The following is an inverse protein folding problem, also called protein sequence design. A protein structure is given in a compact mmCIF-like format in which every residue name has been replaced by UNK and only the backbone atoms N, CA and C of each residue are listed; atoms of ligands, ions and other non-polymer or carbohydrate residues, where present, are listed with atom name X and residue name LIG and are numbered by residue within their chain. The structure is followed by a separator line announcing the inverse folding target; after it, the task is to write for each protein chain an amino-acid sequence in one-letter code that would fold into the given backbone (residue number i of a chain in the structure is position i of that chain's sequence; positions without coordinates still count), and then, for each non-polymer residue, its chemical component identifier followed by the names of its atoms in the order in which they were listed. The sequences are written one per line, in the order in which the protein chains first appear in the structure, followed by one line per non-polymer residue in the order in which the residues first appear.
data_IF_612085979753
#
_entry.id   IF_612085979753
#
_cell.length_a   1.000
_cell.length_b   1.000
_cell.length_c   1.000
_cell.angle_alpha   90.00
_cell.angle_beta   90.00
_cell.angle_gamma   90.00
#
_symmetry.space_group_name_H-M   'P 1'
#
loop_
_entity.id
_entity.type
_entity.pdbx_description
1 polymer ?
#
# COMPACT_ATOMS: atom_id res chain seq x y z
N UNK A 1 -17.95 -47.07 25.49
CA UNK A 1 -18.77 -46.24 25.97
C UNK A 1 -19.81 -45.03 24.92
N UNK A 2 -20.61 -45.39 24.25
CA UNK A 2 -21.27 -44.65 23.67
C UNK A 2 -22.54 -43.51 24.53
N UNK A 3 -22.01 -41.82 24.27
CA UNK A 3 -22.74 -40.98 24.91
C UNK A 3 -24.22 -41.04 24.24
N UNK A 4 -24.50 -41.85 25.05
CA UNK A 4 -26.44 -41.45 24.34
C UNK A 4 -26.79 -40.13 24.53
N UNK A 5 -26.93 -39.67 23.41
CA UNK A 5 -27.50 -38.30 23.17
C UNK A 5 -28.74 -38.19 23.29
N UNK A 6 -29.34 -37.05 24.37
CA UNK A 6 -30.63 -37.29 24.67
C UNK A 6 -31.23 -37.02 23.63
N UNK A 7 -32.78 -37.92 23.71
CA UNK A 7 -33.80 -37.44 22.37
C UNK A 7 -34.18 -36.50 22.01
N UNK A 8 -33.86 -35.16 23.10
CA UNK A 8 -34.40 -34.03 23.16
C UNK A 8 -33.28 -33.29 21.72
N UNK A 9 -32.16 -33.78 22.05
CA UNK A 9 -31.03 -33.21 21.38
C UNK A 9 -31.48 -33.86 19.96
N UNK A 10 -32.01 -34.72 19.97
CA UNK A 10 -32.38 -35.48 18.38
C UNK A 10 -33.75 -34.79 17.76
N UNK A 11 -34.71 -34.48 18.65
CA UNK A 11 -35.65 -33.67 18.05
C UNK A 11 -35.44 -32.24 17.38
N UNK A 12 -34.69 -31.72 18.32
CA UNK A 12 -34.10 -30.46 18.07
C UNK A 12 -33.50 -30.31 16.54
N UNK A 13 -32.68 -31.14 16.45
CA UNK A 13 -31.76 -31.36 15.06
C UNK A 13 -32.18 -31.64 14.10
N UNK A 14 -33.37 -32.15 14.13
CA UNK A 14 -34.39 -32.81 13.06
C UNK A 14 -35.04 -31.89 12.88
N UNK A 15 -35.20 -30.82 13.49
CA UNK A 15 -36.36 -29.26 13.26
C UNK A 15 -35.64 -28.46 12.41
N UNK A 16 -34.38 -28.45 13.40
CA UNK A 16 -33.60 -27.20 12.74
C UNK A 16 -32.92 -27.69 10.78
N UNK A 17 -32.93 -29.02 10.95
CA UNK A 17 -32.62 -29.44 9.47
C UNK A 17 -33.92 -29.44 8.81
N UNK A 18 -34.59 -29.85 9.07
CA UNK A 18 -35.83 -29.61 8.54
C UNK A 18 -35.95 -28.05 8.08
N UNK A 19 -36.18 -26.97 8.98
CA UNK A 19 -36.38 -25.29 8.79
C UNK A 19 -35.07 -25.42 7.74
N UNK A 20 -33.47 -25.92 7.89
CA UNK A 20 -32.70 -25.49 6.91
C UNK A 20 -33.09 -25.71 5.57
N UNK A 21 -34.24 -27.28 5.62
CA UNK A 21 -34.35 -27.33 4.22
C UNK A 21 -35.63 -26.89 3.55
N UNK A 22 -35.86 -26.10 4.14
CA UNK A 22 -37.09 -24.87 3.35
C UNK A 22 -36.82 -24.48 2.26
N UNK A 23 -37.46 -24.41 1.25
CA UNK A 23 -36.66 -23.84 0.18
C UNK A 23 -36.35 -22.25 0.16
N UNK A 24 -37.44 -21.77 1.09
CA UNK A 24 -36.97 -19.82 1.55
C UNK A 24 -36.03 -19.90 2.23
N UNK A 25 -35.39 -20.95 3.37
CA UNK A 25 -34.57 -20.75 3.74
C UNK A 25 -32.69 -20.99 3.36
N UNK A 26 -33.30 -21.98 2.31
CA UNK A 26 -32.19 -22.20 1.31
C UNK A 26 -32.13 -20.84 0.22
N UNK A 27 -32.59 -20.09 0.40
CA UNK A 27 -32.68 -18.67 -0.78
C UNK A 27 -31.72 -17.72 -0.18
N UNK A 28 -32.52 -17.29 1.00
CA UNK A 28 -32.03 -16.54 2.60
C UNK A 28 -30.52 -16.72 2.14
N UNK A 29 -30.57 -18.27 2.86
CA UNK A 29 -28.87 -18.65 3.30
C UNK A 29 -27.81 -17.92 2.03
N UNK A 30 -28.39 -18.64 1.26
CA UNK A 30 -27.81 -18.51 -0.52
C UNK A 30 -27.32 -16.49 -0.76
N UNK A 31 -28.45 -15.64 -0.63
CA UNK A 31 -28.70 -14.77 -1.28
C UNK A 31 -27.62 -13.97 0.31
N UNK A 32 -27.58 -13.87 1.54
CA UNK A 32 -26.38 -13.80 2.26
C UNK A 32 -25.05 -13.90 1.97
N UNK A 33 -24.67 -15.34 1.81
CA UNK A 33 -23.62 -15.74 1.12
C UNK A 33 -23.16 -14.96 -0.09
N UNK A 34 -24.03 -14.03 -1.06
CA UNK A 34 -23.13 -13.49 -1.86
C UNK A 34 -22.92 -12.06 -1.93
N UNK A 35 -24.34 -11.83 -0.67
CA UNK A 35 -24.41 -10.37 -0.10
C UNK A 35 -22.67 -10.25 0.60
N UNK A 36 -22.19 -10.93 1.14
CA UNK A 36 -21.04 -10.96 1.94
C UNK A 36 -19.99 -11.61 1.25
N UNK A 37 -19.94 -12.34 0.20
CA UNK A 37 -18.82 -12.41 -1.00
C UNK A 37 -18.99 -11.08 -1.56
N UNK A 38 -20.09 -10.28 -1.83
CA UNK A 38 -19.76 -8.79 -2.71
C UNK A 38 -19.36 -8.00 -1.68
N UNK A 39 -19.50 -7.94 -0.50
CA UNK A 39 -19.30 -6.88 0.70
C UNK A 39 -17.88 -6.93 0.62
N UNK A 40 -17.23 -8.51 1.15
CA UNK A 40 -16.00 -8.69 1.12
C UNK A 40 -14.99 -7.96 -0.02
N UNK A 41 -15.29 -8.60 -1.20
CA UNK A 41 -15.09 -8.20 -2.71
C UNK A 41 -15.12 -7.02 -2.82
N UNK A 42 -15.61 -5.70 -2.36
CA UNK A 42 -15.58 -4.38 -2.00
C UNK A 42 -14.40 -4.21 -1.00
N UNK A 43 -14.13 -4.70 -0.08
CA UNK A 43 -13.46 -4.19 1.26
C UNK A 43 -12.09 -4.14 0.53
N UNK A 44 -12.28 -5.62 -0.29
CA UNK A 44 -10.25 -5.75 -0.31
C UNK A 44 -10.10 -4.80 -1.81
N UNK A 45 -10.71 -4.12 -2.14
CA UNK A 45 -10.51 -2.94 -2.99
C UNK A 45 -10.09 -1.54 -2.47
N UNK A 46 -10.55 -2.07 -0.93
CA UNK A 46 -10.08 -0.68 -0.21
C UNK A 46 -8.98 -0.89 0.93
N UNK A 47 -8.57 -1.95 0.90
CA UNK A 47 -7.21 -2.48 1.54
C UNK A 47 -5.79 -1.32 1.67
N UNK A 48 -5.99 -0.68 2.41
CA UNK A 48 -4.69 0.39 2.20
C UNK A 48 -3.55 -0.58 2.45
N UNK A 49 -2.28 -0.49 1.51
CA UNK A 49 -1.03 -0.74 1.48
C UNK A 49 0.13 -0.15 2.02
N UNK A 50 -0.77 1.33 2.70
CA UNK A 50 0.46 2.39 3.18
C UNK A 50 1.34 1.27 4.56
N UNK A 51 2.34 1.75 4.58
CA UNK A 51 3.04 1.27 5.30
C UNK A 51 3.05 2.34 6.51
N UNK A 52 2.41 2.01 7.91
CA UNK A 52 2.25 2.78 8.98
C UNK A 52 3.33 2.39 9.50
N UNK A 53 4.50 3.45 10.25
CA UNK A 53 5.62 3.09 11.12
C UNK A 53 5.30 3.31 12.47
N UNK A 54 4.20 3.62 12.62
CA UNK A 54 3.39 3.98 14.30
C UNK A 54 2.85 1.85 14.57
N UNK A 55 2.38 1.16 13.83
CA UNK A 55 2.25 -0.09 14.38
C UNK A 55 3.23 -1.04 14.16
N UNK A 56 4.32 -0.59 14.45
CA UNK A 56 6.11 -1.45 14.54
C UNK A 56 6.36 -1.34 16.23
N UNK A 57 5.88 -0.15 17.06
CA UNK A 57 6.18 -0.40 18.16
C UNK A 57 4.97 -0.38 19.40
N UNK A 58 5.26 -0.64 20.45
CA UNK A 58 4.21 -0.61 21.63
C UNK A 58 3.32 0.71 21.87
N UNK A 59 1.70 0.74 22.02
CA UNK A 59 0.82 1.60 21.78
C UNK A 59 1.59 2.85 22.91
N UNK A 60 2.03 2.91 23.93
CA UNK A 60 2.58 3.85 25.05
C UNK A 60 4.02 4.18 24.76
N UNK A 61 5.09 3.57 23.23
CA UNK A 61 6.00 4.14 23.51
C UNK A 61 6.01 5.31 22.84
N UNK A 62 7.47 5.90 23.48
CA UNK A 62 7.89 7.60 22.80
C UNK A 62 8.44 7.44 21.36
N UNK A 63 8.52 6.14 21.14
CA UNK A 63 8.95 6.20 19.35
C UNK A 63 8.06 6.56 18.23
N UNK A 64 6.43 6.28 18.95
CA UNK A 64 5.20 6.55 18.37
C UNK A 64 5.29 8.06 17.45
N UNK A 65 5.61 8.79 18.87
CA UNK A 65 5.58 10.51 18.47
C UNK A 65 6.70 10.63 17.33
N UNK A 66 8.14 10.28 17.78
CA UNK A 66 9.09 10.43 16.38
C UNK A 66 8.73 9.79 15.38
N UNK A 67 8.26 8.67 14.90
CA UNK A 67 8.03 7.70 13.89
C UNK A 67 6.82 8.22 13.52
N UNK A 68 5.73 9.47 14.17
CA UNK A 68 4.92 9.87 13.48
C UNK A 68 5.65 11.36 12.70
N UNK A 69 6.44 11.92 13.58
CA UNK A 69 6.96 13.13 13.13
C UNK A 69 8.45 12.62 11.83
N UNK A 70 9.09 11.71 11.60
CA UNK A 70 9.44 11.13 11.04
C UNK A 70 8.92 10.61 9.77
N UNK A 71 7.62 10.14 9.68
CA UNK A 71 7.25 9.63 8.84
C UNK A 71 6.56 10.81 8.13
N UNK A 72 6.03 11.91 8.93
CA UNK A 72 5.67 12.79 7.86
C UNK A 72 6.52 13.78 7.11
N UNK A 73 7.50 13.84 7.79
CA UNK A 73 9.03 14.58 7.38
C UNK A 73 9.44 13.86 6.52
N UNK A 74 9.65 12.87 6.07
CA UNK A 74 10.16 11.58 5.01
C UNK A 74 9.35 11.32 4.39
N UNK A 75 8.21 11.58 4.15
CA UNK A 75 6.76 11.36 3.30
C UNK A 75 6.57 12.50 2.60
N UNK A 76 6.69 13.38 3.35
CA UNK A 76 5.99 14.82 3.15
C UNK A 76 7.33 15.51 2.89
N UNK A 77 8.44 16.11 2.74
CA UNK A 77 9.44 16.38 2.63
C UNK A 77 10.59 16.37 1.51
N UNK A 78 9.67 14.83 0.49
CA UNK A 78 11.26 14.44 -0.37
C UNK A 78 12.53 13.69 -0.03
N UNK A 79 12.75 12.41 -0.88
CA UNK A 79 13.36 11.93 -0.30
C UNK A 79 14.46 12.37 -1.54
N UNK A 80 15.43 12.24 -0.71
CA UNK A 80 16.84 13.10 -1.65
C UNK A 80 17.34 11.57 -2.36
N UNK A 81 16.88 11.43 -3.60
CA UNK A 81 17.71 10.59 -4.69
C UNK A 81 19.14 10.91 -5.07
N UNK A 82 20.03 10.28 -5.05
CA UNK A 82 20.82 10.45 -5.32
C UNK A 82 21.54 9.62 -6.79
N UNK A 83 21.59 10.27 -8.09
CA UNK A 83 21.99 9.53 -9.49
C UNK A 83 23.29 9.30 -9.48
N UNK A 84 23.44 8.38 -9.78
CA UNK A 84 25.28 8.25 -10.00
C UNK A 84 25.27 7.78 -11.63
N UNK A 85 26.57 7.88 -12.53
CA UNK A 85 26.63 7.32 -13.73
C UNK A 85 27.74 6.53 -13.73
N UNK A 86 27.68 5.28 -14.47
CA UNK A 86 28.57 4.64 -14.46
C UNK A 86 28.58 4.06 -15.94
N UNK A 87 29.28 3.37 -16.83
CA UNK A 87 30.40 4.37 -16.64
C UNK A 87 30.82 6.01 -17.14
N UNK A 88 31.67 6.64 -16.27
CA UNK A 88 31.49 7.96 -16.31
C UNK A 88 31.51 8.53 -17.90
N UNK A 89 30.54 9.13 -18.71
CA UNK A 89 30.34 9.81 -19.91
C UNK A 89 31.72 10.74 -20.09
N UNK A 90 32.08 10.88 -21.24
CA UNK A 90 32.99 11.69 -21.97
C UNK A 90 32.01 12.43 -22.20
N UNK A 91 32.06 13.91 -21.13
CA UNK A 91 31.37 15.13 -20.95
C UNK A 91 32.24 16.23 -22.19
N UNK A 92 33.51 15.92 -22.37
CA UNK A 92 34.01 17.12 -23.35
C UNK A 92 33.27 16.65 -24.83
N UNK A 93 32.60 15.73 -25.33
CA UNK A 93 31.56 15.58 -26.56
C UNK A 93 29.80 16.29 -25.99
N UNK A 94 29.97 17.31 -27.06
CA UNK A 94 28.75 18.32 -26.79
C UNK A 94 27.40 17.03 -27.25
N UNK A 95 27.83 15.91 -28.16
CA UNK A 95 26.06 15.54 -27.70
C UNK A 95 26.03 14.76 -26.58
N UNK A 96 27.15 14.48 -25.91
CA UNK A 96 26.58 13.77 -24.52
C UNK A 96 26.48 14.70 -23.46
N UNK A 97 26.56 15.70 -23.47
CA UNK A 97 26.37 16.83 -22.76
C UNK A 97 25.00 17.26 -22.75
N UNK A 98 24.27 17.64 -24.24
CA UNK A 98 23.13 18.15 -24.22
C UNK A 98 22.10 16.81 -24.39
N UNK A 99 22.41 15.39 -24.46
CA UNK A 99 21.61 14.36 -24.07
C UNK A 99 21.89 14.35 -22.08
N UNK A 100 22.67 14.75 -21.58
CA UNK A 100 22.63 14.53 -20.23
C UNK A 100 21.89 15.56 -20.01
N UNK A 101 21.90 16.95 -20.27
CA UNK A 101 21.26 18.08 -19.80
C UNK A 101 19.49 17.84 -19.91
N UNK A 102 19.34 16.99 -20.71
CA UNK A 102 17.72 16.53 -21.59
C UNK A 102 17.23 15.66 -20.19
N UNK A 103 18.04 14.66 -20.08
CA UNK A 103 18.34 13.45 -18.84
C UNK A 103 17.45 14.34 -17.63
N UNK A 104 18.47 15.44 -17.44
CA UNK A 104 18.38 15.92 -15.82
C UNK A 104 16.67 17.05 -16.13
N UNK A 105 16.80 17.45 -17.09
CA UNK A 105 15.62 18.49 -17.34
C UNK A 105 14.37 17.46 -17.04
N UNK A 106 14.18 16.19 -17.52
CA UNK A 106 13.29 15.32 -16.99
C UNK A 106 13.14 14.99 -16.30
N UNK A 107 13.90 14.58 -15.26
CA UNK A 107 14.14 14.44 -13.77
C UNK A 107 13.31 15.46 -12.91
N UNK A 108 14.13 16.64 -13.28
CA UNK A 108 13.61 18.12 -12.66
C UNK A 108 11.75 18.40 -12.78
N UNK A 109 11.59 17.94 -14.08
CA UNK A 109 9.61 17.94 -14.61
C UNK A 109 8.67 17.31 -14.51
N UNK A 110 9.45 15.66 -12.98
CA UNK A 110 8.58 14.55 -13.03
C UNK A 110 7.35 15.29 -12.85
N UNK A 111 6.10 15.07 -12.66
CA UNK A 111 4.57 15.27 -11.79
C UNK A 111 4.83 15.76 -10.68
N UNK A 112 4.91 16.23 -9.46
CA UNK A 112 4.74 16.04 -8.18
C UNK A 112 5.50 15.42 -7.86
N UNK A 113 7.23 15.42 -7.79
CA UNK A 113 7.90 15.18 -7.62
C UNK A 113 9.02 15.62 -7.78
N UNK A 114 9.33 16.33 -8.84
CA UNK A 114 10.31 17.39 -9.50
C UNK A 114 10.03 18.82 -8.30
N UNK A 115 11.10 19.15 -7.88
CA UNK A 115 11.37 20.62 -7.55
C UNK A 115 11.85 21.44 -8.55
N UNK A 116 12.16 21.12 -9.78
CA UNK A 116 13.00 22.20 -10.70
C UNK A 116 14.15 21.63 -10.47
N UNK A 117 14.52 22.84 -11.25
CA UNK A 117 16.59 23.12 -11.06
C UNK A 117 17.15 23.87 -9.17
N UNK A 118 15.84 24.23 -9.14
CA UNK A 118 16.00 24.71 -7.56
C UNK A 118 16.32 23.47 -6.40
N UNK A 119 15.56 22.36 -6.92
CA UNK A 119 15.78 21.10 -5.87
C UNK A 119 17.05 20.30 -6.60
N UNK A 120 17.60 20.45 -7.63
CA UNK A 120 18.93 20.00 -8.32
C UNK A 120 20.39 20.10 -7.78
N UNK A 121 21.27 19.79 -7.02
CA UNK A 121 22.87 19.78 -7.00
C UNK A 121 23.33 19.22 -8.02
N UNK A 122 23.92 19.78 -9.31
CA UNK A 122 24.41 18.86 -10.03
C UNK A 122 26.06 19.65 -10.57
N UNK A 123 27.09 19.09 -10.54
CA UNK A 123 28.35 19.19 -10.75
C UNK A 123 28.66 19.72 -11.98
N UNK A 124 28.10 19.66 -12.65
CA UNK A 124 28.50 20.19 -14.24
C UNK A 124 27.89 21.56 -14.68
N UNK A 125 26.94 22.23 -13.85
CA UNK A 125 26.04 23.20 -13.74
C UNK A 125 27.25 24.31 -13.29
N UNK A 126 28.00 23.68 -11.61
CA UNK A 126 28.88 24.57 -10.76
C UNK A 126 30.27 24.89 -11.54
N UNK A 127 30.42 23.54 -12.75
CA UNK A 127 31.61 24.22 -12.96
C UNK A 127 31.69 24.62 -14.60
N UNK A 128 30.47 25.02 -15.18
CA UNK A 128 30.02 25.99 -16.57
C UNK A 128 30.41 27.64 -16.08
N UNK A 129 29.93 28.02 -14.91
CA UNK A 129 29.62 29.09 -14.19
C UNK A 129 31.37 29.59 -14.00
#
# INVERSE_FOLDING_TARGET
MMRKTSKKNEIILQKLVNILHLPFTKFVVVAAFITHIIVISYLCTKVNTDFDMENLYMENSSMNAISRQLQRFTLSEAFVVNFALYPMPNFADVFIRNKFDRLIEELETIPKFGMGSDGTVLWIRDFAD
#
